data_IF_101631689358
#
_entry.id   IF_101631689358
#
_cell.length_a   1.000
_cell.length_b   1.000
_cell.length_c   1.000
_cell.angle_alpha   90.00
_cell.angle_beta   90.00
_cell.angle_gamma   90.00
#
_symmetry.space_group_name_H-M   'P 1'
#
loop_
_entity.id
_entity.type
_entity.pdbx_description
1 polymer ?
#
# COMPACT_ATOMS: atom_id res chain seq x y z
N UNK A 1 -20.76 -2.64 2.37
CA UNK A 1 -20.80 -2.09 4.04
C UNK A 1 -20.00 -0.77 3.59
N UNK A 2 -19.28 -0.33 4.83
CA UNK A 2 -18.39 0.98 5.06
C UNK A 2 -17.40 0.46 5.59
N UNK A 3 -16.20 0.68 4.94
CA UNK A 3 -14.99 0.42 5.54
C UNK A 3 -14.05 1.52 6.40
N UNK A 4 -13.73 1.26 7.35
CA UNK A 4 -13.34 2.30 8.40
C UNK A 4 -12.26 2.20 9.13
N UNK A 5 -10.99 2.19 8.40
CA UNK A 5 -9.77 1.89 8.92
C UNK A 5 -8.32 2.85 8.37
N UNK A 6 -9.20 4.71 8.66
CA UNK A 6 -7.84 5.62 8.07
C UNK A 6 -6.94 5.36 6.46
N UNK A 7 -6.22 5.28 6.71
CA UNK A 7 -5.61 5.26 5.13
C UNK A 7 -5.47 3.81 5.12
N UNK A 8 -5.52 2.81 5.86
CA UNK A 8 -5.95 1.39 5.55
C UNK A 8 -6.89 0.82 4.99
N UNK A 9 -8.04 1.93 4.84
CA UNK A 9 -9.31 1.59 4.61
C UNK A 9 -9.51 0.70 3.12
N UNK A 10 -8.67 1.70 1.80
CA UNK A 10 -8.88 1.09 0.56
C UNK A 10 -8.09 -0.39 0.51
N UNK A 11 -7.12 -0.74 1.11
CA UNK A 11 -6.50 -2.34 1.18
C UNK A 11 -7.55 -3.02 2.20
N UNK A 12 -8.14 -3.02 2.93
CA UNK A 12 -8.79 -3.93 3.99
C UNK A 12 -10.29 -3.96 2.94
N UNK A 13 -10.79 -2.79 1.70
CA UNK A 13 -12.16 -3.17 1.10
C UNK A 13 -11.50 -4.02 0.04
N UNK A 14 -10.26 -3.73 -0.44
CA UNK A 14 -10.15 -4.84 -1.76
C UNK A 14 -10.40 -6.49 -0.91
N UNK A 15 -9.50 -6.31 -0.08
CA UNK A 15 -9.55 -7.65 1.09
C UNK A 15 -10.73 -8.58 1.13
N UNK A 16 -11.60 -7.77 1.77
CA UNK A 16 -13.27 -7.94 1.96
C UNK A 16 -13.95 -8.43 0.64
N UNK A 17 -13.76 -7.15 -0.04
CA UNK A 17 -14.14 -7.45 -1.49
C UNK A 17 -13.77 -8.76 -2.17
N UNK A 18 -12.91 -9.29 -2.24
CA UNK A 18 -12.00 -10.51 -2.72
C UNK A 18 -12.57 -11.75 -1.83
N UNK A 19 -12.82 -11.77 -0.66
CA UNK A 19 -13.42 -12.38 0.52
C UNK A 19 -15.45 -12.69 -0.45
N UNK A 20 -15.65 -11.78 -0.39
CA UNK A 20 -17.11 -11.71 -0.87
C UNK A 20 -17.46 -12.48 -2.25
N UNK A 21 -16.51 -12.44 -3.31
CA UNK A 21 -16.69 -12.62 -4.29
C UNK A 21 -16.05 -14.43 -4.35
N UNK A 22 -15.02 -14.35 -3.37
CA UNK A 22 -14.27 -15.82 -3.61
C UNK A 22 -15.28 -16.87 -2.47
N UNK A 23 -16.03 -16.17 -1.47
CA UNK A 23 -16.84 -17.28 -1.24
C UNK A 23 -18.19 -17.54 -1.75
N UNK A 24 -18.33 -16.99 -3.05
CA UNK A 24 -19.63 -16.93 -3.80
C UNK A 24 -21.03 -16.43 -3.69
N UNK A 25 -20.85 -15.45 -2.22
CA UNK A 25 -21.73 -14.65 -2.12
C UNK A 25 -22.44 -13.55 -2.79
N UNK A 26 -20.93 -12.82 -3.70
CA UNK A 26 -21.49 -12.33 -4.68
C UNK A 26 -20.53 -12.55 -6.16
N UNK A 27 -21.12 -12.28 -7.29
CA UNK A 27 -20.27 -12.36 -8.30
C UNK A 27 -18.88 -11.24 -8.33
N UNK A 28 -19.83 -9.67 -8.12
CA UNK A 28 -18.79 -8.76 -8.08
C UNK A 28 -19.49 -7.96 -7.00
N UNK A 29 -18.03 -6.92 -6.87
CA UNK A 29 -18.56 -6.45 -5.47
C UNK A 29 -17.28 -4.96 -6.26
N UNK A 30 -18.03 -3.78 -6.12
CA UNK A 30 -17.27 -2.63 -6.14
C UNK A 30 -16.87 -1.86 -5.14
N UNK A 31 -15.50 -1.70 -5.01
CA UNK A 31 -14.79 -1.14 -4.07
C UNK A 31 -14.64 0.46 -4.47
N UNK A 32 -15.19 1.12 -4.12
CA UNK A 32 -15.56 3.08 -3.92
C UNK A 32 -14.67 3.75 -2.86
N UNK A 33 -14.11 4.85 -2.75
CA UNK A 33 -13.86 5.53 -2.20
C UNK A 33 -13.49 6.99 -2.46
N UNK A 34 -13.07 7.79 -1.76
CA UNK A 34 -13.32 9.00 -2.41
C UNK A 34 -12.56 9.95 -1.03
N UNK A 35 -12.16 11.53 -1.62
CA UNK A 35 -11.51 12.19 -0.32
C UNK A 35 -12.36 13.11 0.34
N UNK A 36 -11.91 13.75 0.80
CA UNK A 36 -12.55 14.52 2.14
C UNK A 36 -11.95 16.44 2.21
N UNK A 37 -13.10 17.41 1.53
CA UNK A 37 -12.68 18.41 1.36
C UNK A 37 -11.99 19.16 2.54
N UNK A 38 -12.27 18.85 4.34
CA UNK A 38 -12.17 19.00 5.39
C UNK A 38 -10.58 18.85 5.39
N UNK A 39 -10.16 17.49 5.01
CA UNK A 39 -8.99 16.71 5.45
C UNK A 39 -7.78 17.52 4.40
N UNK A 40 -8.19 17.70 3.06
CA UNK A 40 -7.89 18.99 2.49
C UNK A 40 -6.88 20.11 2.98
N UNK A 41 -8.10 20.58 3.49
CA UNK A 41 -7.87 22.07 4.35
C UNK A 41 -6.94 21.89 5.53
N UNK A 42 -6.57 20.91 5.80
CA UNK A 42 -5.78 20.33 7.09
C UNK A 42 -4.27 20.45 6.69
N UNK A 43 -4.32 19.91 5.34
CA UNK A 43 -2.77 19.82 4.38
C UNK A 43 -2.13 20.87 4.07
N UNK A 44 -3.27 21.87 3.96
CA UNK A 44 -2.87 23.08 3.23
C UNK A 44 -2.00 24.22 4.24
N UNK A 45 -2.19 23.57 5.70
CA UNK A 45 -1.49 24.35 6.71
C UNK A 45 0.00 24.02 6.88
N UNK A 46 0.58 23.18 6.30
CA UNK A 46 2.10 22.68 6.02
C UNK A 46 2.58 23.66 4.86
N UNK A 47 1.80 24.14 3.63
CA UNK A 47 2.00 24.68 2.50
C UNK A 47 2.16 26.07 3.29
N UNK A 48 0.92 26.86 3.97
CA UNK A 48 0.58 28.07 4.02
C UNK A 48 1.94 28.38 5.72
N UNK A 49 2.11 27.84 6.13
CA UNK A 49 3.45 27.82 7.25
C UNK A 49 4.65 28.47 6.66
N UNK A 50 5.20 27.72 5.38
CA UNK A 50 6.19 27.59 5.01
C UNK A 50 6.05 28.94 3.76
N UNK A 51 5.11 29.91 3.59
CA UNK A 51 4.94 30.63 2.30
C UNK A 51 4.81 29.66 0.54
N UNK A 52 4.88 28.49 0.96
CA UNK A 52 4.91 27.90 -0.09
C UNK A 52 3.39 27.69 -0.93
N UNK A 53 3.25 27.72 -2.38
CA UNK A 53 1.94 27.45 -3.46
C UNK A 53 1.53 26.03 -2.62
N UNK A 54 0.45 26.14 -2.69
CA UNK A 54 -0.84 24.49 -2.24
C UNK A 54 -0.41 23.93 -3.56
N UNK A 55 0.60 22.70 -3.08
CA UNK A 55 0.42 21.56 -4.30
C UNK A 55 -0.18 20.74 -5.02
N UNK A 56 -1.41 20.53 -3.48
CA UNK A 56 -1.87 19.40 -3.22
C UNK A 56 -3.59 19.69 -3.07
N UNK A 57 -4.13 20.79 -4.07
CA UNK A 57 -5.64 21.34 -4.35
C UNK A 57 -6.08 19.75 -4.96
N UNK A 58 -6.19 19.19 -4.82
CA UNK A 58 -6.92 17.52 -6.06
C UNK A 58 -7.54 17.16 -4.99
N UNK A 59 -8.92 16.79 -5.44
CA UNK A 59 -9.89 15.60 -5.05
C UNK A 59 -10.05 14.45 -5.64
N UNK A 60 -9.45 13.44 -5.24
CA UNK A 60 -9.11 12.02 -5.81
C UNK A 60 -10.83 10.95 -5.74
N UNK A 61 -10.63 10.59 -6.26
CA UNK A 61 -11.77 9.06 -6.28
C UNK A 61 -10.75 7.82 -6.78
N UNK A 62 -11.47 6.69 -6.06
CA UNK A 62 -11.01 5.32 -6.35
C UNK A 62 -12.45 4.90 -6.61
N UNK A 63 -12.10 3.55 -8.03
CA UNK A 63 -13.31 2.74 -8.17
C UNK A 63 -12.49 1.65 -8.92
N UNK A 64 -12.71 0.70 -7.76
CA UNK A 64 -12.15 -0.85 -8.22
C UNK A 64 -13.26 -2.03 -8.02
N UNK A 65 -13.28 -2.51 -9.40
CA UNK A 65 -14.42 -3.82 -9.47
C UNK A 65 -13.66 -5.12 -9.53
N UNK A 66 -13.85 -5.52 -8.02
CA UNK A 66 -13.68 -7.06 -8.46
C UNK A 66 -14.21 -8.10 -8.27
N UNK A 67 -14.22 -8.85 -9.22
CA UNK A 67 -14.93 -9.97 -10.06
C UNK A 67 -14.40 -11.62 -9.81
N UNK A 68 -15.30 -12.25 -10.41
CA UNK A 68 -14.83 -13.91 -10.35
C UNK A 68 -13.62 -13.93 -11.33
N UNK A 69 -12.76 -15.10 -11.13
CA UNK A 69 -11.59 -14.86 -11.62
C UNK A 69 -11.82 -15.35 -13.56
N UNK A 70 -11.85 -14.56 -13.95
CA UNK A 70 -11.99 -14.88 -15.45
C UNK A 70 -10.74 -15.23 -16.15
N UNK A 71 -9.85 -15.53 -15.53
CA UNK A 71 -8.70 -16.23 -16.71
C UNK A 71 -7.51 -14.90 -17.56
N UNK A 72 -8.19 -13.73 -17.05
CA UNK A 72 -7.31 -12.87 -17.95
C UNK A 72 -6.91 -11.44 -16.66
N UNK A 73 -8.18 -11.37 -16.01
CA UNK A 73 -7.64 -9.79 -14.75
C UNK A 73 -6.21 -10.30 -13.94
N UNK A 74 -5.54 -9.49 -13.57
CA UNK A 74 -4.68 -9.97 -12.07
C UNK A 74 -5.75 -10.23 -10.82
N UNK A 75 -5.50 -11.45 -10.61
CA UNK A 75 -5.55 -12.15 -9.00
C UNK A 75 -5.32 -11.25 -8.01
N UNK A 76 -6.29 -11.08 -7.11
CA UNK A 76 -5.87 -10.47 -5.55
C UNK A 76 -5.93 -11.90 -4.97
N UNK A 77 -4.83 -12.39 -4.10
CA UNK A 77 -4.03 -13.19 -3.77
C UNK A 77 -4.59 -12.95 -2.05
N UNK A 78 -6.04 -13.61 -1.55
CA UNK A 78 -6.13 -13.85 -0.74
C UNK A 78 -5.66 -14.86 0.15
N UNK A 79 -4.74 -15.85 -0.19
CA UNK A 79 -3.76 -16.49 0.84
C UNK A 79 -2.59 -15.52 1.20
N UNK A 80 -2.27 -14.56 0.57
CA UNK A 80 -0.87 -13.38 0.82
C UNK A 80 -1.64 -12.70 2.01
N UNK A 81 -2.94 -12.51 2.52
CA UNK A 81 -3.33 -11.28 3.11
C UNK A 81 -1.93 -11.42 4.77
N UNK A 82 -1.60 -10.37 4.74
CA UNK A 82 -0.71 -10.16 5.91
C UNK A 82 -1.82 -9.10 6.89
N UNK A 83 -1.22 -9.34 8.35
CA UNK A 83 -1.96 -8.25 9.02
C UNK A 83 -1.29 -8.15 10.42
N UNK A 84 -1.41 -7.16 10.62
CA UNK A 84 -1.07 -6.39 11.56
C UNK A 84 -1.85 -6.36 13.11
N UNK A 85 -1.76 -7.20 14.25
CA UNK A 85 -2.31 -7.07 15.32
C UNK A 85 -1.96 -5.96 16.15
N UNK A 86 -2.78 -5.74 17.10
CA UNK A 86 -2.74 -4.53 18.06
C UNK A 86 -1.24 -5.40 19.14
N UNK A 87 -1.22 -6.91 19.13
CA UNK A 87 -0.44 -6.98 20.10
C UNK A 87 1.35 -6.77 19.54
N UNK A 88 0.96 -7.05 18.03
CA UNK A 88 2.32 -7.04 17.43
C UNK A 88 3.45 -5.95 17.73
N UNK A 89 3.37 -5.02 18.40
CA UNK A 89 4.00 -4.54 18.62
C UNK A 89 4.07 -3.14 17.81
N UNK A 90 4.40 -1.94 18.15
CA UNK A 90 4.03 -0.72 17.64
C UNK A 90 5.25 -0.64 16.46
N UNK A 91 6.80 -0.87 16.62
CA UNK A 91 7.37 -0.80 15.62
C UNK A 91 7.61 -0.81 14.55
N UNK A 92 8.11 0.30 13.94
CA UNK A 92 7.67 0.33 12.16
C UNK A 92 8.31 -1.11 11.94
N UNK A 93 9.07 -1.78 12.08
CA UNK A 93 9.92 -2.96 11.79
C UNK A 93 9.20 -4.56 11.99
N UNK A 94 8.64 -4.24 13.16
CA UNK A 94 7.56 -5.22 13.89
C UNK A 94 6.04 -5.40 12.98
N UNK A 95 5.87 -4.27 12.90
CA UNK A 95 4.81 -4.21 11.67
C UNK A 95 4.98 -4.30 10.25
N UNK A 96 6.48 -4.32 9.46
CA UNK A 96 7.04 -4.50 8.27
C UNK A 96 6.70 -5.77 8.20
N UNK A 97 7.49 -6.71 9.14
CA UNK A 97 7.59 -8.26 9.48
C UNK A 97 5.96 -8.56 9.44
N UNK A 98 5.40 -8.47 10.38
CA UNK A 98 3.96 -9.08 10.00
C UNK A 98 3.23 -9.02 8.82
N UNK A 99 3.75 -7.61 7.99
CA UNK A 99 3.02 -7.04 6.87
C UNK A 99 3.66 -7.87 5.29
N UNK A 100 5.04 -8.46 5.54
CA UNK A 100 5.66 -8.55 4.40
C UNK A 100 6.59 -9.98 4.83
N UNK A 101 7.48 -9.56 5.62
CA UNK A 101 8.30 -11.20 5.67
C UNK A 101 7.00 -12.48 5.85
N UNK A 102 6.42 -12.74 6.95
CA UNK A 102 5.01 -13.60 7.45
C UNK A 102 4.54 -14.19 6.11
N UNK A 103 3.59 -13.09 5.17
CA UNK A 103 3.24 -13.25 4.09
C UNK A 103 3.90 -14.21 3.30
N UNK A 104 4.99 -13.33 2.64
CA UNK A 104 5.99 -14.10 1.87
C UNK A 104 6.29 -15.77 2.35
N UNK A 105 6.65 -15.46 3.70
CA UNK A 105 7.52 -17.15 4.32
C UNK A 105 6.25 -17.99 4.32
N UNK A 106 5.03 -17.64 4.33
CA UNK A 106 3.78 -18.62 4.14
C UNK A 106 3.72 -18.75 2.79
N UNK A 107 3.70 -18.34 1.65
CA UNK A 107 3.65 -18.26 0.41
C UNK A 107 5.23 -19.44 -0.14
N UNK A 108 6.26 -19.31 0.40
CA UNK A 108 7.60 -19.34 0.18
C UNK A 108 8.15 -18.23 -1.29
N UNK A 109 7.80 -17.47 -1.25
CA UNK A 109 8.43 -16.26 -1.71
C UNK A 109 9.46 -15.53 -0.96
N UNK A 110 10.23 -15.16 -2.07
CA UNK A 110 11.00 -14.19 -1.30
C UNK A 110 10.97 -13.03 -1.67
N UNK A 111 11.53 -11.93 -0.61
CA UNK A 111 11.43 -10.48 -1.11
C UNK A 111 11.68 -9.55 -2.66
N UNK A 112 12.70 -10.54 -2.91
CA UNK A 112 12.92 -10.78 -5.05
C UNK A 112 11.89 -10.78 -5.30
N UNK A 113 11.20 -11.73 -4.91
CA UNK A 113 10.01 -12.64 -6.40
C UNK A 113 9.25 -11.72 -6.28
N UNK A 114 8.64 -10.36 -5.30
CA UNK A 114 8.14 -8.91 -5.38
C UNK A 114 8.16 -8.21 -6.74
N UNK A 115 7.95 -7.85 -7.75
CA UNK A 115 8.54 -6.73 -8.51
C UNK A 115 8.43 -5.63 -8.41
N UNK A 116 7.03 -5.16 -7.62
CA UNK A 116 6.92 -3.66 -6.91
C UNK A 116 6.30 -3.74 -5.56
N UNK A 117 7.18 -2.88 -4.65
CA UNK A 117 6.25 -2.39 -3.02
C UNK A 117 5.28 -1.71 -3.33
N UNK A 118 4.04 -1.56 -2.98
CA UNK A 118 3.27 -0.31 -3.37
C UNK A 118 2.77 -0.07 -1.79
N UNK A 119 3.80 0.86 -1.76
CA UNK A 119 3.37 1.62 0.33
C UNK A 119 2.78 2.94 0.12
N UNK A 120 3.02 3.73 1.31
CA UNK A 120 2.46 4.69 1.50
C UNK A 120 3.18 6.29 0.36
N UNK A 121 2.71 5.98 -0.81
CA UNK A 121 3.13 6.49 -2.22
C UNK A 121 3.27 8.24 -2.56
N UNK A 122 3.86 9.24 -0.92
CA UNK A 122 3.62 10.70 -0.62
C UNK A 122 4.36 11.35 -1.88
N UNK A 123 4.38 12.16 -2.57
CA UNK A 123 5.22 12.85 -2.92
C UNK A 123 5.69 13.37 -2.19
N UNK A 124 7.20 13.72 -2.21
CA UNK A 124 8.23 14.05 -1.49
C UNK A 124 8.38 15.38 -1.38
N UNK A 125 7.89 16.49 -2.47
CA UNK A 125 7.81 17.72 -2.95
C UNK A 125 6.77 17.80 -2.08
N UNK A 126 6.30 17.31 -1.33
CA UNK A 126 4.95 17.98 -0.41
C UNK A 126 5.18 17.78 0.68
N UNK A 127 5.52 16.13 1.28
CA UNK A 127 5.88 15.87 2.39
C UNK A 127 7.56 16.08 3.39
N UNK A 128 8.37 16.44 2.38
CA UNK A 128 9.67 17.45 3.09
C UNK A 128 9.35 18.45 3.43
N UNK A 129 8.48 19.47 3.17
CA UNK A 129 8.32 20.86 3.49
C UNK A 129 7.92 20.78 5.10
N UNK A 130 7.01 19.87 4.42
CA UNK A 130 6.13 19.25 5.66
C UNK A 130 6.72 19.05 7.48
N UNK A 131 8.00 18.33 6.97
CA UNK A 131 9.05 17.66 8.17
C UNK A 131 8.47 16.00 7.74
N UNK A 132 7.93 15.65 7.13
CA UNK A 132 7.68 14.28 6.87
C UNK A 132 8.53 13.40 6.29
N UNK A 133 9.62 13.91 5.69
CA UNK A 133 10.61 13.58 4.67
C UNK A 133 10.12 12.45 3.28
N UNK A 134 11.11 12.11 3.08
CA UNK A 134 10.63 10.91 1.43
C UNK A 134 9.77 9.82 2.06
N UNK A 135 8.94 9.67 2.40
CA UNK A 135 7.96 8.43 2.66
C UNK A 135 8.63 7.50 2.08
N UNK A 136 7.81 7.22 0.95
CA UNK A 136 8.24 5.93 -0.15
C UNK A 136 9.75 5.13 0.37
N UNK A 137 10.55 6.41 0.07
CA UNK A 137 11.93 6.08 -0.25
C UNK A 137 12.33 5.47 1.41
N UNK A 138 12.14 5.68 2.53
CA UNK A 138 12.21 5.64 3.54
C UNK A 138 11.62 4.02 4.23
N UNK A 139 10.56 4.02 3.48
CA UNK A 139 9.42 2.22 3.45
C UNK A 139 10.71 1.18 2.47
N UNK A 140 10.87 1.87 1.62
CA UNK A 140 11.68 0.95 0.91
C UNK A 140 12.80 0.52 1.11
N UNK A 141 13.86 1.14 1.94
CA UNK A 141 15.00 0.90 2.72
C UNK A 141 14.61 0.15 4.04
N UNK A 142 13.47 0.16 4.29
CA UNK A 142 12.88 -0.90 5.46
C UNK A 142 13.01 -2.29 5.27
N UNK A 143 12.05 -2.35 3.71
CA UNK A 143 11.75 -3.62 3.28
C UNK A 143 12.89 -4.22 2.82
N UNK A 144 14.15 -3.03 2.05
CA UNK A 144 15.39 -4.26 2.12
C UNK A 144 16.21 -4.39 2.75
N UNK A 145 15.96 -3.62 4.08
CA UNK A 145 16.52 -4.17 5.27
C UNK A 145 16.00 -5.25 5.91
N UNK A 146 15.21 -5.62 5.87
CA UNK A 146 14.10 -7.43 6.26
C UNK A 146 14.93 -7.71 5.36
N UNK A 147 14.89 -7.67 3.73
CA UNK A 147 15.52 -8.60 3.40
C UNK A 147 16.83 -9.06 3.30
N UNK A 148 17.67 -8.16 3.65
CA UNK A 148 19.11 -8.34 4.38
C UNK A 148 19.42 -9.02 5.96
N UNK A 149 18.21 -8.68 6.36
CA UNK A 149 17.97 -10.18 7.81
C UNK A 149 17.37 -10.98 8.02
N UNK A 150 17.04 -11.19 6.65
CA UNK A 150 16.30 -12.69 5.88
C UNK A 150 17.71 -13.44 5.41
N UNK A 151 18.82 -12.68 5.03
CA UNK A 151 19.41 -13.16 4.38
C UNK A 151 19.42 -13.48 3.11
N UNK A 152 18.21 -12.68 2.34
CA UNK A 152 17.99 -13.19 0.81
C UNK A 152 19.00 -11.99 -0.31
N UNK A 153 19.35 -10.85 0.46
CA UNK A 153 20.23 -9.61 0.12
C UNK A 153 21.38 -9.43 1.00
N UNK A 154 22.56 -9.25 0.10
CA UNK A 154 23.66 -8.96 0.97
C UNK A 154 23.44 -7.45 0.96
N UNK A 155 24.21 -6.53 1.98
CA UNK A 155 23.95 -5.24 2.95
C UNK A 155 23.96 -3.85 1.40
N UNK A 156 25.23 -4.60 0.57
CA UNK A 156 25.33 -3.62 -0.40
C UNK A 156 24.39 -3.25 -1.78
N UNK A 157 23.39 -4.39 -1.96
CA UNK A 157 22.60 -4.67 -2.92
C UNK A 157 21.46 -3.64 -2.27
N UNK A 158 21.15 -2.55 -1.00
CA UNK A 158 20.30 -2.49 -0.53
C UNK A 158 19.70 -1.10 -1.54
N UNK A 159 20.51 -0.51 -1.90
CA UNK A 159 20.15 0.71 -3.20
C UNK A 159 19.74 0.20 -4.27
N UNK A 160 19.78 -1.03 -4.94
CA UNK A 160 19.64 -1.43 -6.07
C UNK A 160 18.34 -2.52 -5.78
N UNK A 161 17.51 -2.78 -4.76
CA UNK A 161 16.78 -3.41 -4.27
C UNK A 161 15.57 -2.18 -4.03
N UNK A 162 16.06 -0.53 -3.62
CA UNK A 162 14.56 0.21 -3.58
C UNK A 162 14.82 0.63 -4.77
N UNK A 163 15.62 0.53 -5.79
CA UNK A 163 15.42 1.29 -7.22
C UNK A 163 14.50 -0.42 -7.85
N UNK A 164 14.90 -1.13 -7.96
CA UNK A 164 14.13 -2.08 -8.80
C UNK A 164 12.59 -2.45 -8.29
N UNK A 165 12.82 -2.66 -6.70
CA UNK A 165 11.84 -3.15 -6.24
C UNK A 165 10.64 -1.93 -5.81
N UNK A 166 11.46 -0.54 -5.07
CA UNK A 166 10.46 0.78 -5.39
C UNK A 166 9.80 1.59 -6.43
N UNK A 167 9.28 2.61 -6.27
CA UNK A 167 8.99 3.21 -6.51
C UNK A 167 8.73 5.32 -6.34
N UNK A 168 8.77 6.30 -7.00
CA UNK A 168 8.68 7.41 -6.27
C UNK A 168 7.80 7.77 -5.78
N UNK A 169 7.46 8.38 -4.78
CA UNK A 169 6.19 8.92 -4.49
C UNK A 169 5.48 9.61 -5.17
N UNK A 170 4.02 9.89 -6.07
CA UNK A 170 3.64 10.56 -6.88
C UNK A 170 2.25 11.18 -6.28
N UNK A 171 1.74 10.14 -5.39
CA UNK A 171 0.60 10.80 -4.77
C UNK A 171 0.21 11.56 -4.18
N UNK A 172 -0.76 12.17 -4.06
CA UNK A 172 -1.41 14.04 -3.10
C UNK A 172 -1.40 12.99 -1.66
N UNK A 173 -1.21 13.67 -0.56
CA UNK A 173 -1.04 13.51 0.59
C UNK A 173 -2.43 13.52 1.45
N UNK A 174 -2.20 13.09 2.48
CA UNK A 174 -3.94 12.69 3.51
C UNK A 174 -4.88 13.26 3.10
N UNK A 175 -5.73 12.71 2.32
CA UNK A 175 -6.96 13.52 1.82
C UNK A 175 -7.08 13.09 0.47
N UNK A 176 -6.29 12.39 -0.19
CA UNK A 176 -6.34 12.01 -1.73
C UNK A 176 -6.46 10.57 -2.20
N UNK A 177 -6.53 9.41 -0.70
CA UNK A 177 -6.37 8.22 -1.09
C UNK A 177 -5.16 8.07 -1.26
N UNK A 178 -4.18 8.64 0.28
CA UNK A 178 -2.73 8.31 0.36
C UNK A 178 -2.11 7.18 0.66
N UNK A 179 -2.59 5.99 0.21
CA UNK A 179 -2.58 4.68 0.43
C UNK A 179 -1.58 4.03 -0.62
N UNK A 180 -0.93 2.43 -0.59
CA UNK A 180 -0.90 1.60 -2.27
C UNK A 180 -1.38 2.31 -3.30
N UNK A 181 -3.06 2.29 -3.10
CA UNK A 181 -4.29 2.05 -3.93
C UNK A 181 -3.51 2.96 -5.18
N UNK A 182 -3.27 4.45 -5.12
CA UNK A 182 -2.86 4.63 -6.33
C UNK A 182 -2.00 3.89 -7.30
N UNK A 183 -0.91 3.29 -7.26
CA UNK A 183 -0.25 2.02 -8.13
C UNK A 183 -1.43 1.30 -8.60
N UNK A 184 -2.55 0.71 -8.43
CA UNK A 184 -3.45 -0.62 -8.53
C UNK A 184 -3.49 -0.31 -10.30
N UNK A 185 -4.01 0.92 -10.76
CA UNK A 185 -4.50 0.72 -12.06
C UNK A 185 -2.63 0.78 -12.65
N UNK A 186 -2.06 1.17 -12.55
CA UNK A 186 -0.69 0.75 -13.04
C UNK A 186 -0.10 -0.91 -13.00
N UNK A 187 -0.76 -1.30 -11.92
CA UNK A 187 -0.23 -2.78 -11.67
C UNK A 187 -0.86 -3.82 -12.60
N UNK A 188 -1.61 -3.74 -12.66
CA UNK A 188 -3.13 -3.91 -13.48
C UNK A 188 -2.77 -3.77 -15.22
N UNK A 189 -2.52 -2.82 -15.50
CA UNK A 189 -1.87 -2.52 -16.48
C UNK A 189 -0.37 -3.23 -17.18
N UNK A 190 0.87 -3.28 -16.59
CA UNK A 190 1.68 -3.50 -16.28
C UNK A 190 1.67 -5.34 -16.14
N UNK A 191 0.57 -6.10 -15.42
CA UNK A 191 0.54 -7.17 -15.57
C UNK A 191 -0.50 -7.94 -16.74
N UNK A 192 -1.01 -6.73 -16.92
CA UNK A 192 -1.68 -7.08 -18.56
C UNK A 192 -1.14 -6.74 -19.93
N UNK A 193 0.20 -6.53 -19.85
CA UNK A 193 1.17 -6.03 -20.71
C UNK A 193 2.10 -7.08 -20.35
N UNK A 194 2.26 -7.93 -19.84
CA UNK A 194 3.33 -8.94 -19.18
C UNK A 194 4.46 -8.42 -18.83
N UNK A 195 4.47 -7.31 -17.73
CA UNK A 195 5.72 -6.35 -17.76
C UNK A 195 5.78 -6.70 -16.73
N UNK A 196 5.13 -7.04 -15.34
CA UNK A 196 5.07 -7.60 -14.16
C UNK A 196 4.55 -8.77 -13.75
N UNK A 197 4.84 -9.31 -12.97
CA UNK A 197 3.94 -10.87 -12.07
C UNK A 197 3.34 -10.15 -10.98
N UNK A 198 4.18 -9.64 -9.69
CA UNK A 198 3.22 -9.85 -8.28
C UNK A 198 3.91 -8.25 -8.13
N UNK A 199 2.71 -7.66 -7.37
CA UNK A 199 3.03 -6.16 -6.60
C UNK A 199 2.68 -6.38 -5.25
N UNK A 200 2.94 -6.24 -4.50
CA UNK A 200 2.62 -6.18 -2.86
C UNK A 200 2.09 -5.09 -2.80
N UNK A 201 0.99 -4.95 -2.37
CA UNK A 201 0.44 -3.75 -1.72
C UNK A 201 0.28 -3.21 -0.30
N UNK A 202 0.57 -2.51 0.76
CA UNK A 202 1.07 -2.83 1.71
C UNK A 202 0.30 -1.24 2.19
N UNK A 203 -0.40 -0.96 3.47
CA UNK A 203 -1.10 -0.23 4.27
C UNK A 203 -0.96 0.19 5.94
N UNK A 204 -0.50 0.59 6.22
CA UNK A 204 -0.41 1.17 7.68
C UNK A 204 -1.72 2.34 8.01
N UNK A 205 -2.64 1.94 8.91
CA UNK A 205 -3.44 3.02 9.72
C UNK A 205 -3.00 3.00 11.05
N UNK A 206 -3.25 4.69 11.55
CA UNK A 206 -3.68 4.48 13.07
C UNK A 206 -4.87 3.72 13.12
N UNK A 207 -5.03 2.92 14.44
CA UNK A 207 -6.07 2.45 14.47
C UNK A 207 -6.89 3.81 15.42
N UNK A 208 -6.83 4.62 15.88
CA UNK A 208 -7.41 6.02 16.24
C UNK A 208 -6.66 7.13 15.71
N UNK A 209 -7.00 8.53 16.24
CA UNK A 209 -6.26 9.71 15.89
C UNK A 209 -4.72 9.25 16.48
N UNK A 210 -3.62 9.39 15.85
CA UNK A 210 -2.35 8.33 16.49
C UNK A 210 -1.88 9.09 17.31
N UNK A 211 -1.89 10.20 17.75
CA UNK A 211 -1.47 11.09 18.70
C UNK A 211 -2.03 10.80 20.34
N UNK A 212 -2.85 10.12 20.15
CA UNK A 212 -3.88 9.59 21.40
C UNK A 212 -3.45 8.56 21.72
N UNK A 213 -3.39 7.30 20.69
CA UNK A 213 -3.03 5.75 21.25
C UNK A 213 -1.25 5.04 20.89
N UNK A 214 -1.01 5.82 19.95
CA UNK A 214 0.63 5.31 19.15
C UNK A 214 0.12 3.88 18.57
N UNK A 215 -1.09 3.27 18.34
CA UNK A 215 -1.62 1.90 18.34
C UNK A 215 -1.89 2.00 16.66
N UNK A 216 -1.24 1.29 16.04
CA UNK A 216 -1.35 0.87 14.63
C UNK A 216 -2.39 0.04 14.01
N UNK A 217 -3.09 -0.36 13.26
CA UNK A 217 -3.89 -1.50 11.98
C UNK A 217 -2.88 -1.30 10.96
N UNK A 218 -2.81 -2.19 9.90
CA UNK A 218 -2.45 -2.59 9.04
C UNK A 218 -2.30 -3.59 8.14
N UNK A 219 -2.38 -3.73 6.68
CA UNK A 219 -2.68 -4.87 6.15
C UNK A 219 -2.13 -5.30 5.33
N UNK A 220 -2.14 -5.77 4.45
CA UNK A 220 -1.11 -6.33 3.05
C UNK A 220 -1.74 -7.44 2.05
N UNK A 221 -1.57 -7.25 0.53
CA UNK A 221 -1.90 -8.93 -0.28
C UNK A 221 -1.03 -8.17 -1.26
N UNK A 222 -0.81 -9.32 -2.27
CA UNK A 222 -0.46 -9.12 -2.92
C UNK A 222 -1.47 -9.43 -4.40
N UNK A 223 -0.99 -8.65 -5.60
CA UNK A 223 -1.80 -8.87 -6.60
C UNK A 223 -0.95 -9.34 -7.48
N UNK A 224 -1.46 -10.51 -8.02
CA UNK A 224 -0.39 -11.17 -9.43
C UNK A 224 -1.01 -11.39 -10.33
N UNK A 225 -0.33 -11.04 -11.46
CA UNK A 225 -0.49 -11.54 -13.22
C UNK A 225 -1.37 -12.90 -13.27
N UNK A 226 -2.51 -13.07 -13.99
CA UNK A 226 -3.17 -14.17 -13.70
C UNK A 226 -2.56 -15.72 -14.58
N UNK A 227 -1.95 -16.55 -14.07
CA UNK A 227 -1.50 -17.44 -14.16
C UNK A 227 -2.15 -18.28 -15.29
N UNK A 228 -3.01 -17.92 -15.75
CA UNK A 228 -4.08 -18.59 -16.58
C UNK A 228 -3.69 -18.43 -18.16
N UNK A 229 -2.97 -16.94 -18.24
CA UNK A 229 -2.81 -15.94 -19.18
C UNK A 229 -1.29 -16.41 -20.22
#
# INVERSE_FOLDING_TARGET
CDVKAFCCGPVHALVMAGALVSSGLYRQVAVVGGCSLAKLGMKFQGHLQHDQPILEDILASVAVLVGEDDGTSPVLRLDSVGRHTVGAGSSQQAIFEQLISVPLENLGLGFQDIDKYATELHNPEVTEPAGSGDVPKLNYRLIGALAVRHQEIEREALTDFVEVHGMPGFSPTQGHIASAVPFLGHAVERMMDGRMNRAMFLAKGSLFLGRMTQMSDGLSFILEANPSK
#
